data_IF_506832284497
#
_entry.id   IF_506832284497
#
_cell.length_a   1.000
_cell.length_b   1.000
_cell.length_c   1.000
_cell.angle_alpha   90.00
_cell.angle_beta   90.00
_cell.angle_gamma   90.00
#
_symmetry.space_group_name_H-M   'P 1'
#
loop_
_entity.id
_entity.type
_entity.pdbx_description
1 polymer ?
#
# COMPACT_ATOMS: atom_id res chain seq x y z
N UNK A 1 14.95 -3.81 -3.41
CA UNK A 1 15.37 -3.39 -4.39
C UNK A 1 14.46 -2.00 -4.21
N UNK A 2 14.83 -1.09 -4.10
CA UNK A 2 14.71 0.59 -4.38
C UNK A 2 13.65 0.84 -5.33
N UNK A 3 14.52 0.30 -6.67
CA UNK A 3 13.13 1.17 -7.84
C UNK A 3 11.80 0.36 -8.22
N UNK A 4 12.11 -0.57 -7.69
CA UNK A 4 10.53 -1.41 -7.78
C UNK A 4 9.46 -0.62 -6.84
N UNK A 5 9.53 0.21 -5.78
CA UNK A 5 9.18 1.31 -4.67
C UNK A 5 8.83 2.69 -5.48
N UNK A 6 9.72 2.91 -6.11
CA UNK A 6 9.80 4.35 -6.73
C UNK A 6 9.00 4.55 -8.08
N UNK A 7 8.90 4.01 -8.86
CA UNK A 7 7.62 4.10 -9.93
C UNK A 7 5.94 4.36 -9.94
N UNK A 8 5.50 3.32 -8.66
CA UNK A 8 4.03 3.58 -8.37
C UNK A 8 3.75 4.52 -7.86
N UNK A 9 4.63 4.72 -6.43
CA UNK A 9 4.74 6.15 -5.59
C UNK A 9 5.08 6.98 -6.21
N UNK A 10 6.24 7.09 -7.04
CA UNK A 10 6.54 8.20 -7.92
C UNK A 10 5.13 8.94 -8.69
N UNK A 11 4.36 8.28 -9.18
CA UNK A 11 3.14 8.45 -10.12
C UNK A 11 2.15 9.01 -8.89
N UNK A 12 1.95 8.67 -8.01
CA UNK A 12 1.05 8.99 -6.86
C UNK A 12 1.01 10.51 -6.56
N UNK A 13 2.62 10.45 -6.31
CA UNK A 13 3.19 12.18 -5.80
C UNK A 13 2.95 13.14 -7.27
N UNK A 14 3.38 12.84 -8.16
CA UNK A 14 2.76 13.25 -9.77
C UNK A 14 1.21 13.79 -9.45
N UNK A 15 0.39 12.99 -9.34
CA UNK A 15 -0.86 13.13 -9.49
C UNK A 15 -1.19 14.04 -8.16
N UNK A 16 -1.06 13.81 -7.41
CA UNK A 16 -1.48 14.38 -5.97
C UNK A 16 -0.94 16.04 -6.25
N UNK A 17 0.70 16.36 -6.99
CA UNK A 17 0.90 17.77 -7.42
C UNK A 17 0.19 18.42 -8.33
N UNK A 18 -0.56 17.49 -9.60
CA UNK A 18 -1.27 17.69 -10.90
C UNK A 18 -2.38 18.44 -10.51
N UNK A 19 -2.91 18.15 -8.94
CA UNK A 19 -4.28 18.11 -8.53
C UNK A 19 -4.56 19.51 -7.47
N UNK A 20 -3.08 19.78 -7.07
CA UNK A 20 -2.65 20.99 -6.39
C UNK A 20 -2.79 20.35 -5.14
N UNK A 21 -2.77 19.03 -4.53
CA UNK A 21 -3.43 18.61 -3.18
C UNK A 21 -1.45 18.50 -2.53
N UNK A 22 -1.26 19.03 -0.98
CA UNK A 22 -0.47 18.72 -0.45
C UNK A 22 0.14 17.16 -0.48
N UNK A 23 1.16 17.01 -0.78
CA UNK A 23 1.81 15.49 -0.69
C UNK A 23 3.25 15.18 0.30
N UNK A 24 2.70 14.07 1.39
CA UNK A 24 4.08 14.02 2.11
C UNK A 24 4.44 12.68 1.87
N UNK A 25 5.83 12.43 2.00
CA UNK A 25 6.33 10.99 2.30
C UNK A 25 6.38 10.44 3.62
N UNK A 26 5.98 9.61 4.00
CA UNK A 26 6.55 9.47 5.74
C UNK A 26 8.04 8.82 5.50
N UNK A 27 8.84 8.96 6.46
CA UNK A 27 10.16 8.80 6.24
C UNK A 27 10.34 7.80 7.79
N UNK A 28 10.74 6.74 7.44
CA UNK A 28 11.32 5.81 8.53
C UNK A 28 12.18 5.88 8.80
N UNK A 29 12.71 6.05 10.47
CA UNK A 29 13.96 6.01 11.45
C UNK A 29 14.49 4.99 11.30
N UNK A 30 14.57 3.70 11.30
CA UNK A 30 15.22 2.60 11.28
C UNK A 30 13.63 0.95 10.91
N UNK A 31 14.65 0.87 9.62
CA UNK A 31 14.16 -0.58 9.25
C UNK A 31 14.88 -1.67 9.35
N UNK A 32 15.18 -2.74 9.87
CA UNK A 32 15.48 -3.91 9.95
C UNK A 32 15.38 -5.29 8.89
N UNK A 33 16.11 -4.62 7.95
CA UNK A 33 15.94 -5.48 6.88
C UNK A 33 16.46 -6.84 6.17
N UNK A 34 17.57 -6.83 7.27
CA UNK A 34 17.79 -8.36 7.27
C UNK A 34 17.61 -9.51 8.45
N UNK A 35 16.58 -9.55 8.92
CA UNK A 35 16.27 -10.60 10.00
C UNK A 35 16.07 -11.59 8.57
N UNK A 36 15.93 -13.28 9.57
CA UNK A 36 15.72 -14.24 8.78
C UNK A 36 14.39 -14.14 8.28
N UNK A 37 13.46 -13.99 8.15
CA UNK A 37 12.27 -13.26 7.30
C UNK A 37 12.03 -12.35 6.63
N UNK A 38 11.29 -11.75 5.83
CA UNK A 38 10.45 -10.84 5.56
C UNK A 38 9.03 -10.65 6.73
N UNK A 39 8.78 -11.23 7.32
CA UNK A 39 8.02 -11.06 8.21
C UNK A 39 8.53 -10.91 9.44
N UNK A 40 9.33 -11.28 9.85
CA UNK A 40 10.01 -10.62 10.98
C UNK A 40 11.16 -9.71 10.76
N UNK A 41 11.29 -9.32 9.99
CA UNK A 41 12.12 -7.66 9.37
C UNK A 41 10.56 -6.86 9.36
N UNK A 42 9.45 -6.71 9.31
CA UNK A 42 8.62 -6.19 9.14
C UNK A 42 7.99 -6.23 10.85
N UNK A 43 7.33 -7.23 11.20
CA UNK A 43 7.28 -7.16 12.73
C UNK A 43 8.16 -6.39 13.37
N UNK A 44 9.37 -7.01 12.86
CA UNK A 44 10.28 -6.00 14.02
C UNK A 44 10.47 -4.22 13.94
N UNK A 45 10.43 -3.69 12.82
CA UNK A 45 10.06 -2.51 12.34
C UNK A 45 9.04 -1.67 12.62
N UNK A 46 8.07 -2.50 12.50
CA UNK A 46 6.67 -2.09 12.44
C UNK A 46 6.54 -0.78 13.57
N UNK A 47 6.67 -0.76 14.88
CA UNK A 47 6.31 -0.26 15.82
C UNK A 47 7.42 1.31 15.75
N UNK A 48 8.46 1.55 15.48
CA UNK A 48 9.07 2.87 14.51
C UNK A 48 8.66 3.40 13.56
N UNK A 49 8.32 2.40 12.97
CA UNK A 49 7.25 3.12 11.90
C UNK A 49 6.32 3.79 11.60
N UNK A 50 5.37 3.33 12.54
CA UNK A 50 4.16 3.77 13.19
C UNK A 50 4.14 4.70 13.88
N UNK A 51 5.42 4.80 14.87
CA UNK A 51 5.69 6.17 15.19
C UNK A 51 6.13 7.24 14.45
N UNK A 52 6.75 6.70 13.59
CA UNK A 52 7.16 7.92 12.32
C UNK A 52 5.97 8.47 11.62
N UNK A 53 5.14 7.58 11.16
CA UNK A 53 4.11 7.85 10.85
C UNK A 53 3.12 8.84 11.86
N UNK A 54 2.72 8.36 12.95
CA UNK A 54 2.25 9.33 14.08
C UNK A 54 2.26 10.94 13.98
N UNK A 55 3.78 10.91 14.43
CA UNK A 55 4.95 11.94 14.82
C UNK A 55 4.74 12.88 12.94
N UNK A 56 5.00 12.98 11.41
CA UNK A 56 5.14 13.29 10.69
C UNK A 56 3.72 13.97 9.75
N UNK A 57 2.71 13.13 9.83
CA UNK A 57 1.51 13.06 9.02
C UNK A 57 0.74 14.09 10.22
N UNK A 58 0.86 14.92 9.28
CA UNK A 58 -0.19 16.27 10.07
C UNK A 58 -1.45 16.28 10.37
N UNK A 59 -2.18 16.86 11.07
CA UNK A 59 -3.36 16.99 11.57
C UNK A 59 -4.21 18.42 10.84
N UNK A 60 -5.30 18.07 10.78
CA UNK A 60 -6.16 19.55 10.24
C UNK A 60 -6.53 19.17 8.78
N UNK A 61 -6.29 18.18 8.33
CA UNK A 61 -7.05 18.48 6.59
C UNK A 61 -8.33 17.57 6.99
N UNK A 62 -9.41 17.84 6.36
CA UNK A 62 -10.63 17.44 5.98
C UNK A 62 -10.45 16.08 5.23
N UNK A 63 -9.60 15.73 4.85
CA UNK A 63 -9.33 14.62 3.96
C UNK A 63 -8.01 13.80 3.67
N UNK A 64 -7.86 12.54 4.50
CA UNK A 64 -6.50 12.02 3.67
C UNK A 64 -6.53 11.14 3.02
N UNK A 65 -5.50 10.57 2.18
CA UNK A 65 -5.45 9.98 0.41
C UNK A 65 -4.24 9.23 1.11
N UNK A 66 -4.18 8.21 1.19
CA UNK A 66 -2.98 7.16 2.34
C UNK A 66 -2.81 6.22 0.90
N UNK A 67 -1.55 6.55 0.47
CA UNK A 67 -1.24 5.12 -0.57
C UNK A 67 0.04 4.63 -0.36
N UNK A 68 -0.35 3.57 -0.17
CA UNK A 68 1.18 2.61 0.17
C UNK A 68 1.40 1.28 -0.45
N UNK A 69 2.62 1.08 -0.38
CA UNK A 69 2.70 -0.61 -0.70
C UNK A 69 3.49 -1.49 0.25
N UNK A 70 3.60 -2.59 0.23
CA UNK A 70 4.44 -3.70 0.95
C UNK A 70 4.24 -3.39 2.49
N UNK A 71 5.63 -3.28 2.66
CA UNK A 71 6.00 -2.97 4.09
C UNK A 71 4.99 -1.15 5.11
N UNK A 72 4.93 -0.84 3.74
CA UNK A 72 4.08 0.87 4.07
C UNK A 72 2.70 0.01 4.43
N UNK A 73 2.28 -0.89 3.66
CA UNK A 73 0.45 -0.98 3.73
C UNK A 73 0.25 -1.20 5.41
N UNK A 74 1.33 -1.86 6.34
CA UNK A 74 0.83 -2.04 7.60
C UNK A 74 0.66 -0.77 8.48
N UNK A 75 1.73 0.20 8.00
CA UNK A 75 1.98 1.46 8.50
C UNK A 75 1.00 2.19 8.18
N UNK A 76 0.32 2.01 7.16
CA UNK A 76 -0.65 3.07 6.66
C UNK A 76 -2.04 2.55 7.17
N UNK A 77 -2.50 1.73 7.27
CA UNK A 77 -3.44 0.74 7.75
C UNK A 77 -3.84 0.74 9.38
N UNK A 78 -2.26 0.84 10.48
CA UNK A 78 -2.12 1.08 11.53
C UNK A 78 -2.69 2.32 12.25
N UNK A 79 -1.91 3.19 10.95
CA UNK A 79 -2.38 4.54 11.21
C UNK A 79 -4.13 5.12 11.08
N UNK A 80 -4.40 4.44 9.74
CA UNK A 80 -6.09 4.99 9.65
C UNK A 80 -6.68 4.21 10.88
N UNK A 81 -6.05 3.04 11.85
CA UNK A 81 -6.87 2.44 13.18
C UNK A 81 -6.62 3.24 13.67
N UNK A 82 -6.04 4.03 14.14
CA UNK A 82 -5.67 4.94 15.38
C UNK A 82 -6.63 6.24 15.45
N UNK A 83 -6.57 6.52 13.91
CA UNK A 83 -7.43 7.79 13.67
C UNK A 83 -8.80 7.73 13.16
N UNK A 84 -9.81 6.81 13.68
CA UNK A 84 -11.12 6.40 13.07
C UNK A 84 -12.10 8.01 12.81
N UNK A 85 -11.46 9.02 13.62
CA UNK A 85 -11.77 10.30 13.29
C UNK A 85 -12.01 10.78 11.92
N UNK A 86 -10.96 10.32 11.21
CA UNK A 86 -10.47 10.95 10.29
C UNK A 86 -11.00 10.39 9.13
N UNK A 87 -11.22 11.43 7.64
CA UNK A 87 -12.12 10.74 6.14
C UNK A 87 -10.47 10.32 5.50
N UNK A 88 -10.24 8.85 5.55
CA UNK A 88 -9.61 8.57 4.82
C UNK A 88 -9.99 7.61 3.50
N UNK A 89 -8.82 8.09 2.81
CA UNK A 89 -9.17 7.12 0.95
C UNK A 89 -7.78 6.43 1.38
N UNK A 90 -7.81 4.82 1.69
CA UNK A 90 -6.97 4.54 1.64
C UNK A 90 -6.64 3.64 0.69
N UNK A 91 -5.63 3.60 -0.42
CA UNK A 91 -4.71 2.92 -1.47
C UNK A 91 -3.56 1.66 -1.02
N UNK A 92 -3.39 0.48 -1.30
CA UNK A 92 -2.68 -0.33 -0.64
C UNK A 92 -1.97 -0.70 -2.06
N UNK A 93 -1.24 -1.08 -2.08
CA UNK A 93 -0.08 -1.73 -2.95
C UNK A 93 0.61 -3.35 -2.61
N UNK A 94 0.64 -4.16 -3.29
CA UNK A 94 0.93 -5.36 -2.49
C UNK A 94 0.88 -5.17 -1.18
N UNK A 95 -0.14 -5.60 -0.94
CA UNK A 95 -0.16 -6.27 0.63
C UNK A 95 0.32 -7.50 1.47
N UNK A 96 0.95 -7.08 2.29
CA UNK A 96 1.43 -8.77 3.04
C UNK A 96 0.44 -9.52 3.60
N UNK A 97 0.58 -10.89 3.90
CA UNK A 97 -0.52 -12.16 3.62
C UNK A 97 -0.78 -12.03 5.24
N UNK A 98 0.31 -11.92 6.26
CA UNK A 98 0.31 -12.20 7.63
C UNK A 98 -0.30 -11.04 8.35
N UNK A 99 -0.69 -9.77 7.72
CA UNK A 99 -1.29 -9.03 8.32
C UNK A 99 -2.84 -8.33 8.13
N UNK A 100 -3.40 -9.17 7.32
CA UNK A 100 -4.31 -9.25 6.91
C UNK A 100 -5.65 -9.04 8.02
N UNK A 101 -5.35 -10.34 9.02
CA UNK A 101 -6.65 -10.60 9.95
C UNK A 101 -6.16 -9.33 11.23
N UNK A 102 -5.19 -9.16 11.48
CA UNK A 102 -5.21 -8.19 12.44
C UNK A 102 -5.47 -6.16 12.01
N UNK A 103 -4.63 -6.15 10.75
CA UNK A 103 -5.34 -4.97 9.61
C UNK A 103 -5.77 -4.27 8.99
N UNK A 104 -6.41 -5.52 8.27
CA UNK A 104 -7.15 -4.84 6.69
C UNK A 104 -8.54 -5.37 7.08
N UNK A 105 -8.92 -6.74 7.96
CA UNK A 105 -10.24 -7.05 7.99
C UNK A 105 -11.02 -6.52 8.29
N UNK A 106 -12.05 -6.20 6.88
CA UNK A 106 -13.24 -4.65 7.42
C UNK A 106 -13.16 -3.47 7.31
N UNK A 107 -11.74 -3.22 6.84
CA UNK A 107 -11.36 -1.96 6.55
C UNK A 107 -11.44 -1.31 5.04
N UNK A 108 -12.39 -0.63 5.02
CA UNK A 108 -12.36 0.27 3.80
C UNK A 108 -11.12 0.89 2.99
N UNK A 109 -10.80 0.02 1.64
CA UNK A 109 -9.64 0.21 1.04
C UNK A 109 -9.99 -0.16 -0.10
N UNK A 110 -9.15 0.43 -1.30
CA UNK A 110 -8.73 -0.20 -2.26
C UNK A 110 -6.96 -1.15 -2.38
N UNK A 111 -7.16 -2.30 -2.97
CA UNK A 111 -5.82 -3.19 -3.09
C UNK A 111 -5.83 -3.44 -4.41
N UNK A 112 -4.08 -3.47 -4.85
CA UNK A 112 -3.76 -4.10 -6.25
C UNK A 112 -2.39 -5.00 -5.47
N UNK A 113 -2.72 -6.15 -5.93
CA UNK A 113 -1.89 -7.57 -5.54
C UNK A 113 -1.47 -8.23 -6.82
N UNK A 114 -0.53 -8.67 -6.92
CA UNK A 114 0.13 -9.34 -7.77
C UNK A 114 -0.27 -11.40 -7.29
N UNK A 115 -0.50 -11.69 -8.69
CA UNK A 115 -0.73 -13.25 -8.50
C UNK A 115 -0.12 -13.94 -8.33
N UNK A 116 0.59 -13.56 -8.36
CA UNK A 116 2.68 -14.69 -8.16
C UNK A 116 3.29 -13.76 -7.24
N UNK A 117 2.51 -12.85 -6.55
CA UNK A 117 3.68 -12.20 -5.21
C UNK A 117 3.56 -13.50 -3.96
N UNK A 118 4.62 -13.89 -3.85
CA UNK A 118 5.42 -14.77 -3.10
C UNK A 118 4.88 -14.11 -0.99
N UNK A 119 4.87 -12.70 -1.00
CA UNK A 119 4.27 -12.03 0.17
C UNK A 119 2.85 -11.93 0.04
N UNK A 120 2.18 -12.09 -1.06
CA UNK A 120 0.94 -12.28 -0.99
C UNK A 120 0.12 -13.42 -0.39
N UNK A 121 0.41 -14.44 -1.52
CA UNK A 121 -0.28 -15.81 -1.43
C UNK A 121 -1.56 -15.90 -1.87
N UNK A 122 -2.15 -17.04 -2.08
CA UNK A 122 -3.56 -17.42 -2.06
C UNK A 122 -4.45 -17.05 -1.56
N UNK A 123 -3.88 -17.22 0.02
CA UNK A 123 -4.75 -17.20 1.46
C UNK A 123 -5.17 -15.71 1.78
N UNK A 124 -4.59 -14.47 1.29
CA UNK A 124 -4.47 -13.00 1.29
C UNK A 124 -5.44 -13.20 -0.01
N UNK A 125 -4.96 -13.42 -0.99
CA UNK A 125 -5.74 -13.59 -1.98
C UNK A 125 -7.70 -13.86 -1.76
N UNK A 126 -7.60 -14.76 -1.40
CA UNK A 126 -9.09 -15.46 -1.43
C UNK A 126 -9.62 -14.75 0.31
N UNK A 127 -8.89 -14.08 1.03
CA UNK A 127 -9.48 -13.03 1.76
C UNK A 127 -9.50 -11.85 1.38
N UNK A 128 -8.57 -11.45 0.57
CA UNK A 128 -9.48 -9.95 -0.04
C UNK A 128 -10.56 -10.08 -0.90
N UNK A 129 -11.14 -10.73 -1.80
CA UNK A 129 -12.00 -11.17 -2.48
C UNK A 129 -12.80 -11.69 -1.90
N UNK A 130 -13.24 -12.11 -0.65
CA UNK A 130 -14.06 -12.42 0.44
C UNK A 130 -14.40 -11.27 1.33
N UNK A 131 -13.90 -10.17 1.41
CA UNK A 131 -13.97 -8.93 2.06
C UNK A 131 -14.74 -8.04 1.58
N UNK A 132 -15.88 -7.57 1.96
CA UNK A 132 -16.93 -6.54 1.26
C UNK A 132 -16.49 -5.45 1.56
N UNK A 133 -15.73 -4.82 2.35
CA UNK A 133 -15.22 -3.88 2.72
C UNK A 133 -13.63 -3.02 1.64
N UNK A 134 -13.17 -4.13 0.85
CA UNK A 134 -11.96 -4.18 0.34
C UNK A 134 -12.55 -4.35 -1.11
N UNK A 135 -12.33 -3.22 -1.81
CA UNK A 135 -12.20 -3.40 -3.63
C UNK A 135 -10.39 -4.38 -3.92
N UNK A 136 -10.49 -5.07 -5.11
CA UNK A 136 -9.22 -5.27 -5.21
C UNK A 136 -8.76 -5.70 -6.29
N UNK A 137 -7.88 -5.18 -7.07
CA UNK A 137 -7.37 -5.31 -8.80
C UNK A 137 -6.01 -6.31 -8.34
N UNK A 138 -6.13 -7.19 -9.11
CA UNK A 138 -5.48 -8.54 -9.32
C UNK A 138 -4.67 -8.14 -10.33
N UNK A 139 -3.52 -8.52 -10.46
CA UNK A 139 -2.42 -7.99 -11.72
C UNK A 139 -2.16 -9.80 -12.02
N UNK A 140 -2.86 -10.31 -12.97
CA UNK A 140 -2.66 -11.81 -13.23
C UNK A 140 -1.09 -11.67 -13.40
N UNK A 141 -0.29 -12.80 -12.89
CA UNK A 141 1.11 -13.12 -13.09
C UNK A 141 2.16 -12.26 -12.96
N UNK A 142 1.55 -10.98 -12.18
CA UNK A 142 2.16 -10.27 -10.77
C UNK A 142 2.97 -10.67 -10.32
N UNK A 143 4.20 -10.03 -10.16
CA UNK A 143 4.84 -10.56 -8.57
C UNK A 143 4.56 -8.99 -7.43
N UNK A 144 5.19 -9.48 -6.64
CA UNK A 144 5.47 -8.35 -5.59
C UNK A 144 5.98 -6.48 -5.94
N UNK A 145 6.26 -6.80 -7.55
CA UNK A 145 6.54 -5.26 -7.35
C UNK A 145 5.33 -5.01 -8.98
N UNK A 146 4.45 -5.92 -9.11
CA UNK A 146 3.28 -5.75 -10.05
C UNK A 146 3.24 -6.05 -11.56
N UNK A 147 4.85 -6.16 -11.71
CA UNK A 147 5.56 -6.66 -12.81
C UNK A 147 5.21 -8.19 -13.42
N UNK A 148 4.74 -9.05 -14.48
CA UNK A 148 5.34 -9.54 -15.32
C UNK A 148 6.21 -10.09 -15.79
N UNK A 149 7.07 -11.26 -15.54
CA UNK A 149 8.70 -10.97 -15.79
C UNK A 149 8.29 -11.55 -17.37
N UNK A 150 7.52 -12.53 -17.88
CA UNK A 150 7.34 -12.76 -19.26
C UNK A 150 6.71 -12.17 -19.91
N UNK A 151 5.51 -11.27 -19.26
CA UNK A 151 4.73 -10.34 -20.29
C UNK A 151 4.99 -8.86 -19.96
N UNK A 152 6.12 -7.85 -19.95
CA UNK A 152 5.62 -6.85 -19.39
C UNK A 152 4.87 -5.44 -20.03
N UNK A 153 3.61 -6.32 -20.92
CA UNK A 153 3.07 -4.90 -21.28
C UNK A 153 1.89 -5.18 -20.55
N UNK A 154 1.58 -6.50 -19.70
CA UNK A 154 0.79 -6.74 -18.19
C UNK A 154 1.15 -5.74 -17.20
N UNK A 155 2.61 -5.70 -17.07
CA UNK A 155 2.64 -4.70 -16.01
C UNK A 155 2.24 -2.99 -16.17
N UNK A 156 2.68 -2.90 -17.63
CA UNK A 156 2.43 -1.20 -18.01
C UNK A 156 0.88 -0.59 -17.93
N UNK A 157 0.12 -2.10 -17.79
CA UNK A 157 -1.08 -1.41 -18.01
C UNK A 157 -1.61 -1.91 -17.20
N UNK A 158 -0.87 -1.88 -15.83
CA UNK A 158 -1.35 -2.34 -14.63
C UNK A 158 -1.05 -1.25 -13.86
N UNK A 159 0.39 -0.74 -13.99
CA UNK A 159 0.57 0.56 -13.86
C UNK A 159 -0.39 1.86 -14.28
N UNK A 160 -0.77 1.59 -15.46
CA UNK A 160 -1.87 2.59 -15.97
C UNK A 160 -3.23 2.59 -15.28
N UNK A 161 -3.36 1.66 -15.15
CA UNK A 161 -4.88 1.51 -14.29
C UNK A 161 -4.77 1.43 -12.68
N UNK A 162 -3.24 1.69 -11.97
CA UNK A 162 -3.04 2.27 -10.70
C UNK A 162 -3.08 3.40 -10.63
N UNK A 163 -2.31 4.06 -11.54
CA UNK A 163 -2.34 6.01 -12.05
C UNK A 163 -3.54 6.58 -12.23
N UNK A 164 -4.71 6.36 -12.60
CA UNK A 164 -6.11 6.48 -12.69
C UNK A 164 -6.67 6.28 -11.79
N UNK A 165 -6.33 4.97 -10.97
CA UNK A 165 -7.00 5.00 -9.27
C UNK A 165 -6.76 6.10 -8.50
N UNK A 166 -5.28 6.55 -8.64
CA UNK A 166 -4.89 7.60 -7.64
C UNK A 166 -5.53 8.91 -8.36
N UNK A 167 -5.65 9.03 -9.83
CA UNK A 167 -6.44 10.09 -10.35
C UNK A 167 -7.88 10.58 -9.21
N UNK A 168 -8.52 9.36 -9.86
CA UNK A 168 -9.73 9.13 -9.33
C UNK A 168 -10.32 9.20 -7.49
N UNK A 169 -8.97 8.77 -6.69
CA UNK A 169 -9.40 8.97 -5.09
C UNK A 169 -8.84 10.73 -4.95
N UNK A 170 -7.64 11.17 -5.80
CA UNK A 170 -7.53 12.58 -5.55
C UNK A 170 -8.19 13.71 -6.16
N UNK A 171 -9.96 13.35 -6.63
CA UNK A 171 -10.75 14.14 -7.15
C UNK A 171 -11.46 14.79 -5.97
#
# INVERSE_FOLDING_TARGET
SEMCIRDRLYYAAKVARRQGLDCMVVQYSQLFPHEETPQASAVKSYPGAAQDAMTQIPAGYDRYICIAKSFGTMVAAGWVKAHPEYHVTLLQLTPLAWEYAPLYAGMPAWHATGTADPLGGAALRRALEDDPAITTYFVEGGNHSLDTPEDYTIGLEALKDIVRKYEEAMR
#
